data_IF_789513782015
#
_entry.id   IF_789513782015
#
_cell.length_a   1.000
_cell.length_b   1.000
_cell.length_c   1.000
_cell.angle_alpha   90.00
_cell.angle_beta   90.00
_cell.angle_gamma   90.00
#
_symmetry.space_group_name_H-M   'P 1'
#
loop_
_entity.id
_entity.type
_entity.pdbx_description
1 polymer ?
#
# COMPACT_ATOMS: atom_id res chain seq x y z
N UNK A 1 -21.24 3.86 13.51
CA UNK A 1 -22.07 2.72 13.80
C UNK A 1 -23.08 3.28 14.79
N UNK A 2 -24.51 2.92 14.23
CA UNK A 2 -25.87 3.13 14.64
C UNK A 2 -26.19 2.01 15.85
N UNK A 3 -26.14 2.69 17.07
CA UNK A 3 -26.21 1.98 18.38
C UNK A 3 -27.22 1.30 18.65
N UNK A 4 -28.56 1.91 17.80
CA UNK A 4 -30.20 1.61 17.90
C UNK A 4 -30.40 1.40 16.89
N UNK A 5 -29.77 1.08 15.72
CA UNK A 5 -30.45 0.40 14.77
C UNK A 5 -30.76 -1.16 14.44
N UNK A 6 -32.97 -0.38 14.27
CA UNK A 6 -33.48 -1.93 14.08
C UNK A 6 -32.93 -3.18 13.03
N UNK A 7 -32.98 -3.97 13.15
CA UNK A 7 -32.66 -4.93 12.42
C UNK A 7 -33.61 -5.19 11.25
N UNK A 8 -33.08 -4.56 9.72
CA UNK A 8 -33.93 -4.90 8.83
C UNK A 8 -33.82 -6.35 7.83
N UNK A 9 -34.68 -6.96 7.44
CA UNK A 9 -34.54 -7.48 6.19
C UNK A 9 -34.06 -6.98 4.73
N UNK A 10 -33.19 -7.50 4.23
CA UNK A 10 -32.76 -6.85 2.87
C UNK A 10 -33.08 -7.66 1.60
N UNK A 11 -34.45 -7.54 1.00
CA UNK A 11 -34.27 -8.52 0.23
C UNK A 11 -33.64 -8.57 -1.20
N UNK A 12 -33.68 -6.99 -1.57
CA UNK A 12 -32.69 -6.54 -2.99
C UNK A 12 -31.42 -5.98 -2.67
N UNK A 13 -30.54 -6.29 -3.66
CA UNK A 13 -29.32 -5.45 -3.48
C UNK A 13 -28.83 -4.90 -4.58
N UNK A 14 -29.07 -3.76 -4.47
CA UNK A 14 -28.52 -2.34 -6.05
C UNK A 14 -27.04 -2.48 -5.38
N UNK A 15 -26.48 -2.00 -6.39
CA UNK A 15 -25.09 -1.84 -6.61
C UNK A 15 -24.52 -0.60 -5.63
N UNK A 16 -25.38 0.61 -6.02
CA UNK A 16 -25.83 1.76 -4.98
C UNK A 16 -25.95 1.51 -3.25
N UNK A 17 -26.48 0.36 -2.90
CA UNK A 17 -27.01 -0.53 -1.28
C UNK A 17 -25.58 -1.02 -1.01
N UNK A 18 -24.72 -0.62 -1.80
CA UNK A 18 -23.22 -1.88 -1.54
C UNK A 18 -22.06 -1.20 -1.27
N UNK A 19 -22.57 0.33 -1.01
CA UNK A 19 -21.49 1.78 -0.76
C UNK A 19 -21.99 2.33 0.48
N UNK A 20 -21.44 2.67 1.81
CA UNK A 20 -21.50 3.78 2.12
C UNK A 20 -20.76 4.95 1.97
N UNK A 21 -21.15 5.72 2.43
CA UNK A 21 -20.24 7.21 2.41
C UNK A 21 -19.76 7.28 3.89
N UNK A 22 -18.03 7.16 4.09
CA UNK A 22 -17.47 7.63 5.18
C UNK A 22 -16.94 8.53 5.19
N UNK A 23 -16.52 9.07 6.53
CA UNK A 23 -15.37 10.46 6.27
C UNK A 23 -14.45 9.94 6.82
N UNK A 24 -12.96 10.59 6.01
CA UNK A 24 -11.72 10.08 6.91
C UNK A 24 -11.28 10.64 7.68
N UNK A 25 -11.26 10.08 9.24
CA UNK A 25 -10.71 10.27 10.38
C UNK A 25 -9.70 11.34 10.03
N UNK A 26 -8.91 11.00 9.11
CA UNK A 26 -7.36 11.95 9.21
C UNK A 26 -7.57 13.08 8.45
N UNK A 27 -8.19 13.08 7.53
CA UNK A 27 -8.48 14.73 6.71
C UNK A 27 -10.11 14.83 6.33
N UNK A 28 -10.84 14.14 6.96
CA UNK A 28 -12.40 14.86 6.99
C UNK A 28 -13.24 14.83 5.49
N UNK A 29 -12.69 13.93 4.22
CA UNK A 29 -12.78 13.67 3.08
C UNK A 29 -13.56 12.35 3.18
N UNK A 30 -15.15 12.87 2.29
CA UNK A 30 -16.39 11.96 2.18
C UNK A 30 -15.78 10.94 1.06
N UNK A 31 -15.46 9.94 1.01
CA UNK A 31 -15.36 8.88 0.18
C UNK A 31 -16.50 7.10 0.37
N UNK A 32 -16.38 6.96 -0.95
CA UNK A 32 -17.32 5.90 -0.94
C UNK A 32 -16.64 4.01 -0.54
N UNK A 33 -17.10 3.41 0.54
CA UNK A 33 -16.41 2.33 1.32
C UNK A 33 -17.73 1.26 1.04
N UNK A 34 -16.82 0.11 0.70
CA UNK A 34 -18.06 -0.94 0.96
C UNK A 34 -18.56 -1.37 2.37
N UNK A 35 -19.87 -1.41 1.91
CA UNK A 35 -20.54 -1.85 3.69
C UNK A 35 -20.08 -2.58 4.02
N UNK A 36 -19.64 -3.07 5.29
CA UNK A 36 -19.07 -4.21 6.44
C UNK A 36 -20.23 -5.40 5.92
N UNK A 37 -19.72 -6.03 5.65
CA UNK A 37 -20.76 -8.05 5.61
C UNK A 37 -20.11 -8.83 6.49
N UNK A 38 -21.02 -9.68 7.39
CA UNK A 38 -20.38 -10.76 8.22
C UNK A 38 -21.19 -11.97 7.88
N UNK A 39 -20.94 -13.03 7.66
CA UNK A 39 -21.21 -14.72 7.64
C UNK A 39 -22.36 -14.72 9.05
N UNK A 40 -23.09 -15.76 9.20
CA UNK A 40 -23.85 -16.20 10.04
C UNK A 40 -23.29 -17.83 9.55
N UNK A 41 -23.32 -18.65 10.67
CA UNK A 41 -23.13 -20.30 10.35
C UNK A 41 -24.31 -20.99 9.69
N UNK A 42 -25.59 -20.05 9.50
CA UNK A 42 -26.98 -20.62 9.08
C UNK A 42 -26.65 -20.03 7.80
N UNK A 43 -25.63 -19.27 7.35
CA UNK A 43 -25.85 -18.72 5.82
C UNK A 43 -26.37 -17.42 5.53
N UNK A 44 -26.78 -16.61 6.61
CA UNK A 44 -27.12 -15.47 6.31
C UNK A 44 -26.32 -14.50 6.50
N UNK A 45 -26.15 -13.50 5.47
CA UNK A 45 -25.36 -12.10 5.64
C UNK A 45 -25.70 -10.76 6.60
N UNK A 46 -25.32 -10.28 7.31
CA UNK A 46 -25.76 -9.31 8.51
C UNK A 46 -24.77 -8.12 7.95
N UNK A 47 -25.00 -7.22 7.94
CA UNK A 47 -24.53 -5.69 7.75
C UNK A 47 -24.25 -5.22 8.89
N UNK A 48 -23.71 -4.39 9.13
CA UNK A 48 -23.67 -3.39 10.49
C UNK A 48 -24.35 -2.40 10.12
N UNK A 49 -24.88 -1.11 10.54
CA UNK A 49 -25.26 -0.50 10.43
C UNK A 49 -24.50 0.88 10.06
N UNK A 50 -23.98 1.47 9.44
CA UNK A 50 -23.17 2.21 9.37
C UNK A 50 -23.58 4.05 9.35
N UNK A 51 -23.60 4.83 10.16
CA UNK A 51 -24.54 6.24 10.03
C UNK A 51 -24.09 6.94 9.00
N UNK A 52 -24.81 7.31 8.50
CA UNK A 52 -24.50 7.93 6.55
C UNK A 52 -24.11 9.35 7.52
N UNK A 53 -22.71 9.40 6.80
CA UNK A 53 -22.11 10.98 6.90
C UNK A 53 -23.18 12.08 6.41
N UNK A 54 -22.80 12.85 7.18
CA UNK A 54 -24.07 13.98 6.90
C UNK A 54 -23.93 14.63 5.42
N UNK A 55 -25.07 15.00 4.97
CA UNK A 55 -24.66 15.48 3.54
C UNK A 55 -24.23 17.00 3.26
N UNK A 56 -22.98 17.75 2.56
CA UNK A 56 -22.72 18.72 2.65
C UNK A 56 -23.55 19.91 2.34
N UNK A 57 -24.81 19.51 2.05
CA UNK A 57 -25.51 20.68 1.95
C UNK A 57 -26.35 21.36 2.71
N UNK A 58 -26.47 20.18 4.13
CA UNK A 58 -27.50 20.76 5.62
C UNK A 58 -26.85 21.65 6.34
N UNK A 59 -24.92 22.10 5.63
CA UNK A 59 -24.37 23.65 6.66
C UNK A 59 -25.05 24.42 6.31
N UNK A 60 -25.58 25.04 7.50
CA UNK A 60 -26.15 26.83 7.78
C UNK A 60 -24.77 27.45 7.01
N UNK A 61 -24.82 28.40 6.25
CA UNK A 61 -23.63 28.88 5.83
C UNK A 61 -22.92 29.89 6.63
N UNK A 62 -21.61 29.15 6.99
CA UNK A 62 -20.63 29.64 7.72
C UNK A 62 -19.73 30.85 6.44
N UNK A 63 -20.07 31.75 6.88
CA UNK A 63 -19.60 32.85 6.01
C UNK A 63 -17.87 32.34 5.30
N UNK A 64 -18.30 32.01 3.68
CA UNK A 64 -17.25 31.88 2.70
C UNK A 64 -15.94 32.75 2.66
N UNK A 65 -15.13 32.67 3.22
CA UNK A 65 -13.68 33.60 2.42
C UNK A 65 -13.29 32.72 1.79
N UNK A 66 -13.06 33.23 0.45
CA UNK A 66 -12.67 32.34 -1.06
C UNK A 66 -11.89 31.59 -0.69
N UNK A 67 -11.69 30.59 -0.90
CA UNK A 67 -10.77 29.26 -0.32
C UNK A 67 -10.16 28.93 -1.99
N UNK A 68 -8.96 29.27 -2.59
CA UNK A 68 -7.93 28.82 -3.77
C UNK A 68 -8.23 27.33 -3.52
N UNK A 69 -7.72 26.97 -5.23
CA UNK A 69 -8.00 25.35 -5.23
C UNK A 69 -6.86 24.86 -4.49
N UNK A 70 -7.13 23.54 -4.00
CA UNK A 70 -6.30 22.54 -3.52
C UNK A 70 -5.10 22.30 -3.62
N UNK A 71 -4.26 23.05 -3.75
CA UNK A 71 -2.78 22.14 -3.67
C UNK A 71 -2.70 21.66 -2.61
N UNK A 72 -2.42 20.70 -2.86
CA UNK A 72 -1.93 19.07 -1.98
C UNK A 72 -0.32 19.99 -1.55
N UNK A 73 -0.54 20.75 -0.74
CA UNK A 73 0.98 20.77 -0.03
C UNK A 73 1.11 19.68 0.56
N UNK A 74 2.33 18.88 -0.46
CA UNK A 74 3.23 17.81 1.03
C UNK A 74 3.43 18.43 1.75
N UNK A 75 3.40 18.10 3.18
CA UNK A 75 3.63 17.94 4.82
C UNK A 75 5.28 18.46 4.14
N UNK A 76 5.95 18.91 5.39
CA UNK A 76 6.69 19.86 5.58
C UNK A 76 7.56 18.14 5.51
N UNK A 77 8.79 17.64 4.27
CA UNK A 77 9.58 16.81 4.37
C UNK A 77 10.28 16.32 5.66
N UNK A 78 9.55 15.27 5.92
CA UNK A 78 9.97 14.09 7.31
C UNK A 78 11.57 14.20 7.39
N UNK A 79 12.11 14.49 8.66
CA UNK A 79 13.32 14.62 9.05
C UNK A 79 14.29 13.66 8.36
N UNK A 80 15.50 13.85 7.15
CA UNK A 80 16.13 12.25 7.08
C UNK A 80 16.39 12.03 8.14
N UNK A 81 16.33 10.28 7.96
CA UNK A 81 17.06 9.36 8.88
C UNK A 81 18.42 9.12 8.72
N UNK A 82 19.17 9.71 9.72
CA UNK A 82 21.06 9.66 9.39
C UNK A 82 20.95 7.75 9.36
N UNK A 83 21.44 7.20 8.38
CA UNK A 83 21.87 5.46 8.45
C UNK A 83 23.34 5.70 8.32
N UNK A 84 23.78 3.99 8.58
CA UNK A 84 25.07 3.74 7.92
C UNK A 84 25.50 3.33 6.78
N UNK A 85 26.50 3.60 6.37
CA UNK A 85 26.96 3.10 4.70
C UNK A 85 26.09 1.69 4.54
N UNK A 86 25.27 1.20 3.41
CA UNK A 86 24.73 0.51 3.42
C UNK A 86 25.81 -1.07 3.04
N UNK A 87 26.43 -2.40 3.48
CA UNK A 87 26.81 -3.02 2.99
C UNK A 87 26.59 -4.41 2.11
N UNK A 88 26.61 -3.88 0.78
CA UNK A 88 26.25 -5.16 -0.36
C UNK A 88 26.74 -6.47 -0.36
N UNK A 89 25.57 -6.80 -0.25
CA UNK A 89 25.99 -8.95 -1.34
C UNK A 89 25.98 -8.94 -2.72
N UNK A 90 27.19 -9.78 -2.81
CA UNK A 90 26.94 -10.03 -3.95
C UNK A 90 26.23 -11.05 -4.48
N UNK A 91 25.43 -10.92 -5.84
CA UNK A 91 24.01 -11.66 -6.50
C UNK A 91 24.68 -12.35 -6.96
N UNK A 92 24.89 -13.56 -6.87
CA UNK A 92 25.17 -14.83 -8.09
C UNK A 92 23.94 -15.56 -8.44
N UNK A 93 22.72 -16.05 -7.28
CA UNK A 93 21.37 -16.68 -7.60
C UNK A 93 20.41 -15.74 -7.14
N UNK A 94 19.63 -16.15 -7.67
CA UNK A 94 17.84 -15.46 -7.21
C UNK A 94 17.68 -15.27 -5.56
N UNK A 95 18.61 -16.64 -4.98
CA UNK A 95 18.52 -16.35 -3.67
C UNK A 95 19.41 -15.24 -3.24
N UNK A 96 20.42 -15.23 -3.57
CA UNK A 96 21.39 -13.75 -3.02
C UNK A 96 20.21 -12.62 -2.87
N UNK A 97 19.53 -12.17 -4.28
CA UNK A 97 19.20 -11.55 -4.85
C UNK A 97 18.01 -10.91 -3.83
N UNK A 98 16.93 -11.85 -3.51
CA UNK A 98 16.20 -12.03 -2.02
C UNK A 98 16.91 -11.86 -0.52
N UNK A 99 17.73 -12.37 -0.49
CA UNK A 99 18.90 -11.81 0.57
C UNK A 99 19.42 -10.57 0.73
N UNK A 100 19.73 -9.95 -0.46
CA UNK A 100 19.91 -8.66 -0.55
C UNK A 100 18.73 -7.50 -0.36
N UNK A 101 18.00 -8.22 -1.45
CA UNK A 101 16.51 -7.19 -0.85
C UNK A 101 15.97 -7.26 0.73
N UNK A 102 16.13 -8.33 0.92
CA UNK A 102 16.03 -8.51 3.07
C UNK A 102 17.16 -7.45 3.67
N UNK A 103 18.12 -8.33 3.43
CA UNK A 103 19.16 -6.83 4.12
C UNK A 103 19.05 -5.12 3.73
N UNK A 104 18.11 -4.65 2.79
CA UNK A 104 18.32 -3.41 2.40
C UNK A 104 16.61 -3.24 3.12
N UNK A 105 15.97 -3.95 3.31
CA UNK A 105 14.87 -3.33 3.74
C UNK A 105 15.15 -3.12 5.43
N UNK A 106 15.74 -3.96 5.69
CA UNK A 106 16.69 -3.95 7.34
C UNK A 106 17.00 -2.73 7.11
N UNK A 107 17.66 -2.75 6.71
CA UNK A 107 18.78 -1.28 6.37
C UNK A 107 17.82 0.08 6.66
N UNK A 108 16.93 0.15 5.44
CA UNK A 108 15.62 1.04 5.79
C UNK A 108 15.16 1.33 7.01
N UNK A 109 15.04 0.32 7.57
CA UNK A 109 14.31 0.24 9.00
C UNK A 109 13.58 -0.70 9.18
N UNK A 110 12.85 -1.74 8.30
CA UNK A 110 11.99 -2.76 8.77
C UNK A 110 12.18 -3.52 9.89
N UNK A 111 11.98 -3.64 10.61
CA UNK A 111 12.11 -5.15 11.38
C UNK A 111 11.61 -6.10 11.10
N UNK A 112 11.55 -7.20 11.72
CA UNK A 112 11.45 -8.43 11.74
C UNK A 112 10.99 -9.03 9.82
N UNK A 113 12.06 -8.55 9.16
CA UNK A 113 11.95 -9.14 8.05
C UNK A 113 12.66 -10.24 7.37
N UNK A 114 11.26 -11.40 7.19
CA UNK A 114 11.37 -12.40 6.46
C UNK A 114 11.03 -13.26 5.53
N UNK A 115 11.72 -14.39 5.11
CA UNK A 115 10.92 -15.10 4.13
C UNK A 115 9.79 -15.84 4.37
N UNK A 116 8.42 -15.84 3.87
CA UNK A 116 7.52 -17.05 3.91
C UNK A 116 8.24 -18.29 4.10
N UNK A 117 7.39 -19.59 4.57
CA UNK A 117 7.82 -20.36 4.57
C UNK A 117 6.99 -21.08 3.70
N UNK A 118 7.35 -21.53 2.63
CA UNK A 118 6.48 -22.55 1.82
C UNK A 118 6.34 -21.33 -0.03
N UNK A 119 6.38 -22.24 -0.79
CA UNK A 119 6.57 -21.51 -2.29
C UNK A 119 5.07 -20.87 -2.44
N UNK A 120 4.54 -19.94 -1.93
CA UNK A 120 3.46 -19.40 -2.24
C UNK A 120 2.93 -18.67 -3.06
N UNK A 121 1.80 -18.91 -3.62
CA UNK A 121 1.87 -19.21 -5.32
C UNK A 121 1.44 -17.13 -5.16
N UNK A 122 1.31 -16.32 -4.17
CA UNK A 122 0.99 -14.89 -4.09
C UNK A 122 2.37 -14.25 -4.45
N UNK A 123 3.24 -14.32 -5.21
CA UNK A 123 4.56 -14.01 -5.55
C UNK A 123 5.39 -13.18 -4.45
N UNK A 124 5.42 -13.23 -3.33
CA UNK A 124 5.96 -12.41 -2.26
C UNK A 124 6.68 -12.93 -1.48
N UNK A 125 8.69 -12.52 -2.17
CA UNK A 125 9.23 -12.97 -1.18
C UNK A 125 9.50 -13.12 -0.07
N UNK A 126 9.05 -12.10 0.45
CA UNK A 126 9.89 -10.93 2.29
C UNK A 126 8.63 -10.18 2.26
N UNK A 127 8.18 -10.52 3.89
CA UNK A 127 7.31 -10.13 4.59
C UNK A 127 7.92 -9.53 6.56
N UNK A 128 7.39 -8.15 6.70
CA UNK A 128 8.15 -7.87 7.55
C UNK A 128 6.60 -7.26 8.54
N UNK A 129 6.56 -7.06 9.57
CA UNK A 129 5.74 -5.19 10.40
C UNK A 129 5.87 -4.16 9.43
N UNK A 130 4.39 -4.05 8.35
CA UNK A 130 4.59 -3.09 7.88
C UNK A 130 5.30 -3.10 6.40
N UNK A 131 5.63 -4.09 5.91
CA UNK A 131 5.84 -4.80 4.74
C UNK A 131 5.76 -5.74 3.93
N UNK A 132 5.50 -5.71 2.43
CA UNK A 132 5.74 -6.85 2.12
C UNK A 132 6.26 -6.71 0.48
N UNK A 133 7.73 -7.40 0.33
CA UNK A 133 8.59 -7.07 -0.61
C UNK A 133 8.16 -8.19 -1.65
N UNK A 134 8.45 -7.77 -2.88
CA UNK A 134 8.84 -9.12 -4.63
C UNK A 134 10.16 -8.49 -4.74
N UNK A 135 10.89 -9.87 -5.74
CA UNK A 135 11.93 -9.52 -6.40
C UNK A 135 11.97 -10.37 -7.41
N UNK A 136 12.19 -10.24 -8.52
CA UNK A 136 12.25 -10.59 -9.51
C UNK A 136 14.00 -10.57 -9.90
N UNK A 137 14.00 -11.96 -10.14
CA UNK A 137 15.89 -12.05 -10.63
C UNK A 137 16.08 -12.82 -12.32
N UNK A 138 14.87 -12.15 -12.81
CA UNK A 138 14.70 -12.43 -13.93
C UNK A 138 15.83 -11.50 -15.12
N UNK A 139 15.92 -11.77 -15.76
CA UNK A 139 16.91 -11.16 -17.20
C UNK A 139 16.02 -10.48 -18.15
N UNK A 140 14.40 -10.03 -17.42
CA UNK A 140 13.70 -9.35 -18.55
C UNK A 140 12.63 -8.82 -17.78
N UNK A 141 12.64 -7.22 -18.80
CA UNK A 141 11.88 -6.22 -17.76
C UNK A 141 10.07 -6.82 -17.23
N UNK A 142 10.44 -6.62 -16.05
CA UNK A 142 9.15 -6.95 -14.90
C UNK A 142 8.23 -6.36 -15.46
N UNK A 143 7.43 -6.96 -15.57
CA UNK A 143 5.62 -6.88 -16.04
C UNK A 143 4.87 -5.71 -15.32
N UNK A 144 3.84 -5.40 -15.74
CA UNK A 144 2.82 -4.23 -15.30
C UNK A 144 2.15 -5.20 -14.24
N UNK A 145 1.65 -6.50 -14.55
CA UNK A 145 0.68 -7.39 -13.13
C UNK A 145 1.49 -7.98 -12.56
N UNK A 146 2.86 -8.06 -12.54
CA UNK A 146 3.74 -7.93 -11.35
C UNK A 146 3.62 -6.60 -10.65
N UNK A 147 3.51 -5.79 -10.82
CA UNK A 147 3.38 -4.90 -10.00
C UNK A 147 2.10 -4.56 -9.15
N UNK A 148 0.75 -4.78 -10.13
CA UNK A 148 -0.31 -4.85 -9.82
C UNK A 148 -0.56 -6.10 -8.45
N UNK A 149 -0.06 -7.02 -8.67
CA UNK A 149 -0.33 -7.87 -8.06
C UNK A 149 0.36 -7.52 -6.52
N UNK A 150 1.67 -7.10 -6.44
CA UNK A 150 2.25 -7.10 -5.47
C UNK A 150 1.78 -6.16 -4.19
N UNK A 151 1.05 -4.77 -5.61
CA UNK A 151 0.09 -3.87 -4.64
C UNK A 151 -1.17 -4.53 -3.84
N UNK A 152 -1.58 -5.10 -4.31
CA UNK A 152 -2.85 -5.83 -3.46
C UNK A 152 -2.49 -6.39 -2.15
N UNK A 153 -1.50 -7.41 -2.47
CA UNK A 153 -1.13 -7.72 -1.42
C UNK A 153 -0.41 -6.98 -0.32
N UNK A 154 0.08 -6.02 -0.87
CA UNK A 154 0.35 -5.15 0.04
C UNK A 154 -0.95 -3.90 0.52
N UNK A 155 -1.93 -4.02 0.16
CA UNK A 155 -3.20 -3.22 0.62
C UNK A 155 -3.96 -4.81 1.73
N UNK A 156 -4.06 -5.61 1.30
CA UNK A 156 -4.52 -6.51 2.16
C UNK A 156 -3.97 -6.89 3.33
N UNK A 157 -2.62 -6.88 3.15
CA UNK A 157 -1.86 -6.78 4.59
C UNK A 157 -1.48 -5.67 5.19
N UNK A 158 -2.34 -4.83 4.85
CA UNK A 158 -1.92 -2.94 5.39
C UNK A 158 -0.64 -2.84 5.70
N UNK A 159 0.30 -2.89 4.78
CA UNK A 159 1.60 -2.97 4.42
C UNK A 159 1.92 -1.87 3.18
N UNK A 160 3.62 -1.64 3.15
CA UNK A 160 3.96 -1.17 2.32
C UNK A 160 4.54 -2.44 1.03
N UNK A 161 3.87 -2.19 -0.28
CA UNK A 161 4.55 -3.14 -1.01
C UNK A 161 6.04 -2.17 -1.50
N UNK A 162 6.86 -3.40 -1.32
CA UNK A 162 8.03 -2.58 -2.14
C UNK A 162 8.98 -3.85 -3.40
N UNK A 163 9.15 -3.33 -4.96
CA UNK A 163 9.43 -4.56 -5.47
C UNK A 163 11.10 -3.84 -6.00
N UNK A 164 11.95 -5.18 -6.22
CA UNK A 164 13.12 -5.34 -6.08
C UNK A 164 13.58 -6.18 -7.62
N UNK A 165 14.12 -5.62 -8.61
CA UNK A 165 14.14 -6.18 -10.43
C UNK A 165 15.63 -6.08 -10.62
N UNK A 166 16.30 -7.31 -10.92
CA UNK A 166 17.82 -7.15 -11.84
C UNK A 166 17.53 -6.57 -13.03
N UNK A 167 16.56 -6.68 -13.57
CA UNK A 167 16.73 -6.89 -15.18
C UNK A 167 15.74 -5.04 -15.49
N UNK A 168 15.25 -4.12 -14.15
CA UNK A 168 14.38 -3.50 -14.16
C UNK A 168 13.02 -3.78 -14.90
N UNK A 169 12.26 -2.48 -15.48
CA UNK A 169 10.62 -2.88 -15.55
C UNK A 169 10.17 -1.89 -16.56
N UNK A 170 9.18 -2.61 -17.25
CA UNK A 170 8.25 -2.00 -18.42
C UNK A 170 7.76 -1.02 -18.15
N UNK A 171 7.70 -0.19 -19.08
CA UNK A 171 7.28 1.31 -19.04
C UNK A 171 6.07 1.60 -18.01
N UNK A 172 5.36 0.68 -18.62
CA UNK A 172 3.69 0.89 -18.10
C UNK A 172 3.93 0.22 -16.83
N UNK A 173 4.84 -0.77 -16.45
CA UNK A 173 4.87 -1.16 -14.76
C UNK A 173 6.11 0.08 -14.05
N UNK A 174 6.34 0.71 -14.40
CA UNK A 174 6.84 2.08 -13.69
C UNK A 174 5.72 3.01 -13.82
N UNK A 175 5.35 3.39 -15.10
CA UNK A 175 3.98 4.21 -14.68
C UNK A 175 2.99 3.95 -13.54
N UNK A 176 2.72 2.43 -13.76
CA UNK A 176 1.42 2.09 -13.03
C UNK A 176 2.26 2.09 -11.53
N UNK A 177 3.23 2.05 -11.39
CA UNK A 177 4.51 2.02 -9.89
C UNK A 177 3.77 3.23 -8.96
N UNK A 178 4.26 4.46 -10.20
CA UNK A 178 3.96 5.72 -9.82
C UNK A 178 2.87 6.21 -9.12
N UNK A 179 1.70 5.28 -9.87
CA UNK A 179 -0.02 5.83 -9.75
C UNK A 179 0.06 5.14 -8.47
N UNK A 180 0.89 4.30 -7.94
CA UNK A 180 -0.09 3.66 -7.13
C UNK A 180 1.24 3.30 -5.43
N UNK A 181 1.89 5.00 -5.87
CA UNK A 181 3.18 5.13 -4.72
C UNK A 181 3.72 3.80 -4.04
N UNK A 182 4.12 2.72 -5.50
CA UNK A 182 4.72 1.50 -4.77
C UNK A 182 6.80 1.90 -5.27
N UNK A 183 7.26 2.02 -3.96
CA UNK A 183 8.64 1.65 -4.09
C UNK A 183 9.65 0.74 -5.29
N UNK A 184 10.04 1.56 -6.02
CA UNK A 184 10.56 0.53 -7.01
C UNK A 184 12.22 0.31 -6.90
N UNK A 185 12.81 -0.71 -7.17
CA UNK A 185 14.32 -0.97 -7.22
C UNK A 185 15.41 -1.50 -8.05
N UNK A 186 15.91 -1.43 -8.56
CA UNK A 186 16.96 -2.22 -9.34
C UNK A 186 18.14 -2.69 -8.81
N UNK A 187 18.29 -3.83 -8.53
CA UNK A 187 19.73 -4.52 -8.09
C UNK A 187 20.56 -4.92 -9.60
N UNK A 188 22.15 -4.65 -9.55
CA UNK A 188 23.14 -4.60 -9.89
C UNK A 188 23.48 -6.24 -9.40
N UNK A 189 24.65 -6.99 -9.56
CA UNK A 189 25.10 -7.96 -9.18
C UNK A 189 26.15 -7.81 -7.81
N UNK A 190 26.62 -6.42 -7.97
CA UNK A 190 27.01 -6.00 -7.06
C UNK A 190 26.57 -6.16 -5.57
N UNK A 191 24.95 -5.64 -5.49
CA UNK A 191 24.03 -6.01 -4.77
C UNK A 191 23.53 -4.76 -3.86
N UNK A 192 24.13 -3.91 -4.80
CA UNK A 192 23.08 -2.37 -3.96
C UNK A 192 22.16 -1.82 -4.61
N UNK A 193 20.71 -1.77 -4.28
CA UNK A 193 19.63 -1.48 -4.71
C UNK A 193 19.11 -0.15 -5.04
N UNK A 194 19.05 0.03 -6.18
CA UNK A 194 19.16 1.53 -6.84
C UNK A 194 17.89 2.53 -6.81
N UNK A 195 16.89 3.21 -6.47
CA UNK A 195 15.75 3.59 -6.56
C UNK A 195 16.05 4.21 -7.80
N UNK A 196 14.76 3.87 -8.49
CA UNK A 196 14.28 4.31 -9.96
C UNK A 196 12.78 5.26 -9.87
N UNK A 197 12.50 5.45 -9.01
CA UNK A 197 11.17 6.19 -8.85
C UNK A 197 10.70 7.12 -7.28
N UNK A 198 10.37 8.29 -7.19
CA UNK A 198 10.21 9.10 -6.49
C UNK A 198 9.49 8.17 -4.95
N UNK A 199 8.84 7.75 -4.99
CA UNK A 199 8.55 6.55 -3.61
C UNK A 199 9.15 6.01 -3.09
N UNK A 200 10.49 5.46 -4.24
CA UNK A 200 11.72 4.58 -3.44
C UNK A 200 12.73 5.76 -3.25
N UNK A 201 12.74 7.01 -3.78
CA UNK A 201 13.42 8.04 -2.81
C UNK A 201 13.07 8.52 -1.63
N UNK A 202 11.61 9.04 -1.45
CA UNK A 202 10.58 8.86 -0.38
C UNK A 202 11.27 7.68 0.80
N UNK A 203 10.91 6.79 0.03
CA UNK A 203 11.25 5.36 1.67
C UNK A 203 12.79 5.69 2.03
N UNK A 204 13.66 5.76 0.79
CA UNK A 204 15.28 6.31 1.66
C UNK A 204 15.17 7.09 2.17
N UNK A 205 14.45 8.25 1.73
CA UNK A 205 14.64 9.62 2.73
C UNK A 205 13.93 9.45 4.03
N UNK A 206 12.73 8.94 4.39
CA UNK A 206 12.28 9.04 5.25
C UNK A 206 11.93 7.69 6.31
N UNK A 207 12.44 6.96 5.29
CA UNK A 207 12.13 5.20 6.48
C UNK A 207 10.83 4.97 6.16
N UNK A 208 10.37 3.52 7.44
CA UNK A 208 9.14 3.07 6.95
C UNK A 208 8.12 3.75 7.67
N UNK A 209 6.72 4.06 6.90
CA UNK A 209 5.79 4.47 7.35
C UNK A 209 5.60 4.14 9.38
N UNK A 210 5.41 5.70 9.86
CA UNK A 210 5.43 5.19 11.23
C UNK A 210 3.83 4.81 11.55
N UNK A 211 3.84 3.86 12.22
CA UNK A 211 2.48 2.96 12.45
C UNK A 211 1.99 3.61 13.47
#
# INVERSE_FOLDING_TARGET
MLRDGAPQKIEHRTWEDTWVAANCAMCGRQGHWPQPEFGCACGTLVRVPVAPAPDPTERAPATARPGGPPTGAAGPPGRPVQRPAFRPVTIRTARDAVTAAAQYLKWLGFGGVRRPEGQDASGVDLRGPGVVAQVDPTTRPTALRDIECLWLNGLNESAAGVFFSLAGYARDARARADALQLPLFIMDLTGTPQPINDPADTLIRVGPPKR
#
